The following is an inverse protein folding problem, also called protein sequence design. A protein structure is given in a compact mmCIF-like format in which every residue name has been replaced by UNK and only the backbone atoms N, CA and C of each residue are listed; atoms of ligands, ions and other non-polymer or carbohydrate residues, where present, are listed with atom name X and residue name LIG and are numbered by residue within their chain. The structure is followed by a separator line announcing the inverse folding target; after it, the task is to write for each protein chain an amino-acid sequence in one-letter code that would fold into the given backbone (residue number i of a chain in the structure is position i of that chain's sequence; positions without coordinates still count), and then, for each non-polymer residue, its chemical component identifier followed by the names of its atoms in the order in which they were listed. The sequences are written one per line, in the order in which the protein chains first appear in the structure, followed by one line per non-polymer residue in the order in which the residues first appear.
data_IF_824396320068
#
_entry.id   IF_824396320068
#
_cell.length_a   1.000
_cell.length_b   1.000
_cell.length_c   1.000
_cell.angle_alpha   90.00
_cell.angle_beta   90.00
_cell.angle_gamma   90.00
#
_symmetry.space_group_name_H-M   'P 1'
#
loop_
_entity.id
_entity.type
_entity.pdbx_description
1 polymer ?
#
# COMPACT_ATOMS: atom_id res chain seq x y z
N UNK A 1 -36.23 -4.54 -47.40
CA UNK A 1 -35.30 -5.06 -48.35
C UNK A 1 -34.05 -4.90 -48.35
N UNK A 2 -32.95 -5.62 -48.13
CA UNK A 2 -31.92 -6.51 -48.35
C UNK A 2 -31.68 -7.38 -48.07
N UNK A 3 -31.65 -8.65 -48.00
CA UNK A 3 -30.62 -9.61 -47.27
C UNK A 3 -29.31 -10.35 -47.82
N UNK A 4 -28.28 -10.07 -47.18
CA UNK A 4 -27.16 -10.58 -47.78
C UNK A 4 -26.47 -11.40 -46.58
N UNK A 5 -26.53 -12.26 -45.80
CA UNK A 5 -25.77 -14.19 -46.17
C UNK A 5 -24.49 -14.12 -45.99
N UNK A 6 -23.62 -14.86 -44.73
CA UNK A 6 -23.51 -15.39 -44.55
C UNK A 6 -22.34 -16.54 -44.96
N UNK A 7 -21.37 -16.25 -44.73
CA UNK A 7 -20.08 -17.93 -45.51
C UNK A 7 -19.29 -17.69 -44.08
N UNK A 8 -19.42 -19.26 -43.89
CA UNK A 8 -18.73 -20.23 -43.24
C UNK A 8 -17.44 -20.68 -43.90
N UNK A 9 -15.89 -20.45 -43.48
CA UNK A 9 -15.54 -21.18 -44.26
C UNK A 9 -14.30 -22.17 -42.83
N UNK A 10 -15.05 -23.45 -42.94
CA UNK A 10 -14.11 -24.22 -42.09
C UNK A 10 -13.26 -25.11 -42.95
N UNK A 11 -11.75 -24.42 -42.09
CA UNK A 11 -10.90 -25.80 -42.98
C UNK A 11 -10.55 -26.83 -41.85
N UNK A 12 -10.20 -28.22 -42.13
CA UNK A 12 -9.95 -29.17 -41.50
C UNK A 12 -8.40 -29.48 -41.94
N UNK A 13 -7.91 -29.69 -41.01
CA UNK A 13 -5.96 -30.05 -41.14
C UNK A 13 -5.74 -31.41 -40.50
N UNK A 14 -6.02 -32.52 -41.18
CA UNK A 14 -5.53 -33.89 -40.39
C UNK A 14 -3.88 -33.92 -40.56
N UNK A 15 -3.35 -34.45 -39.13
CA UNK A 15 -1.87 -34.37 -38.63
C UNK A 15 -1.26 -36.08 -38.87
N UNK A 16 -0.92 -36.26 -40.22
CA UNK A 16 -0.82 -38.15 -39.92
C UNK A 16 0.36 -38.05 -38.91
N UNK A 17 0.27 -39.28 -38.06
CA UNK A 17 1.20 -39.97 -37.20
C UNK A 17 2.23 -40.79 -38.02
N UNK A 18 3.46 -39.99 -38.06
CA UNK A 18 4.52 -41.25 -38.03
C UNK A 18 4.88 -41.93 -37.18
N UNK A 19 5.10 -43.22 -36.90
CA UNK A 19 6.00 -43.66 -35.57
C UNK A 19 7.62 -44.64 -36.25
N UNK A 20 8.60 -43.50 -35.15
CA UNK A 20 9.57 -44.69 -35.45
C UNK A 20 10.24 -45.15 -34.28
N UNK A 21 10.23 -46.32 -34.62
CA UNK A 21 10.42 -47.03 -32.90
C UNK A 21 12.34 -46.93 -32.92
N UNK A 22 13.16 -47.00 -32.09
CA UNK A 22 14.41 -47.14 -31.35
C UNK A 22 14.76 -47.98 -29.81
N UNK A 23 15.67 -48.82 -30.81
CA UNK A 23 16.15 -50.39 -29.97
C UNK A 23 16.32 -50.15 -28.64
N UNK A 24 16.17 -51.21 -27.79
CA UNK A 24 16.23 -50.98 -26.52
C UNK A 24 18.18 -51.48 -26.12
N UNK A 25 18.60 -51.24 -25.34
CA UNK A 25 20.41 -52.06 -25.40
C UNK A 25 19.66 -53.17 -23.86
N UNK A 26 20.65 -54.16 -24.21
CA UNK A 26 21.30 -55.59 -23.33
C UNK A 26 21.68 -55.10 -22.26
N UNK A 27 21.53 -55.70 -21.00
CA UNK A 27 21.98 -55.76 -19.71
C UNK A 27 23.26 -56.41 -19.60
N UNK A 28 24.53 -55.39 -18.85
CA UNK A 28 25.56 -55.60 -18.67
C UNK A 28 26.05 -56.28 -18.06
N UNK A 29 26.86 -57.09 -17.39
CA UNK A 29 26.89 -57.93 -15.91
C UNK A 29 27.40 -57.27 -14.97
N UNK A 30 27.70 -57.78 -13.97
CA UNK A 30 28.09 -57.43 -12.78
C UNK A 30 29.18 -57.83 -12.10
N UNK A 31 29.99 -57.42 -11.98
CA UNK A 31 31.40 -58.17 -11.76
C UNK A 31 31.54 -58.22 -9.97
N UNK A 32 31.93 -59.65 -9.26
CA UNK A 32 31.95 -60.53 -8.25
C UNK A 32 32.95 -59.87 -7.29
N UNK A 33 32.49 -59.55 -5.92
CA UNK A 33 32.82 -58.98 -4.67
C UNK A 33 33.79 -60.11 -4.23
N UNK A 34 34.78 -59.48 -3.81
CA UNK A 34 36.29 -60.51 -2.72
C UNK A 34 35.79 -60.09 -1.28
N UNK A 35 36.12 -61.33 -0.81
CA UNK A 35 35.64 -61.91 0.62
C UNK A 35 36.53 -60.92 1.50
N UNK A 36 36.43 -60.83 3.31
CA UNK A 36 36.98 -59.78 3.96
C UNK A 36 38.36 -60.33 4.32
N UNK A 37 39.42 -59.22 4.28
CA UNK A 37 40.76 -59.59 5.47
C UNK A 37 40.47 -58.89 6.65
N UNK A 38 41.07 -59.67 7.74
CA UNK A 38 41.19 -59.09 8.69
C UNK A 38 41.87 -58.11 9.28
N UNK A 39 41.77 -57.19 10.06
CA UNK A 39 42.61 -55.78 9.93
C UNK A 39 42.61 -55.98 11.72
N UNK A 40 44.38 -55.70 12.18
CA UNK A 40 43.99 -55.19 13.96
C UNK A 40 43.42 -54.44 14.03
N UNK A 41 43.13 -54.74 16.03
CA UNK A 41 42.84 -53.43 16.60
C UNK A 41 43.72 -52.33 16.80
N UNK A 42 43.27 -51.30 16.43
CA UNK A 42 43.81 -49.80 17.22
C UNK A 42 42.95 -48.91 17.98
N UNK A 43 43.71 -48.57 18.68
CA UNK A 43 43.61 -47.95 19.70
C UNK A 43 42.29 -46.56 19.82
N UNK A 44 41.60 -46.76 20.95
CA UNK A 44 40.77 -45.67 20.97
C UNK A 44 41.17 -43.79 20.72
N UNK A 45 40.85 -43.12 19.25
CA UNK A 45 40.80 -41.57 19.92
C UNK A 45 40.30 -41.25 21.00
N UNK A 46 40.90 -39.84 21.67
CA UNK A 46 40.65 -38.96 23.07
C UNK A 46 39.59 -38.09 22.15
N UNK A 47 38.06 -37.91 22.95
CA UNK A 47 37.17 -37.11 22.55
C UNK A 47 37.80 -35.79 22.45
N UNK A 48 37.96 -35.45 20.65
CA UNK A 48 37.90 -34.06 20.72
C UNK A 48 36.15 -33.45 21.05
N UNK A 49 36.45 -32.65 22.25
CA UNK A 49 35.22 -31.89 22.13
C UNK A 49 34.39 -31.35 20.61
N UNK A 50 33.10 -31.43 20.87
CA UNK A 50 32.46 -30.99 19.31
C UNK A 50 32.81 -29.71 19.65
N UNK A 51 33.04 -29.20 18.29
CA UNK A 51 32.85 -27.62 18.19
C UNK A 51 31.69 -26.69 18.34
N UNK A 52 31.54 -26.08 19.68
CA UNK A 52 30.76 -25.35 19.75
C UNK A 52 29.96 -24.47 18.47
N UNK A 53 29.37 -25.08 18.23
CA UNK A 53 28.26 -24.30 16.82
C UNK A 53 27.93 -23.26 17.59
N UNK A 54 28.32 -21.91 17.21
CA UNK A 54 28.19 -20.27 17.75
C UNK A 54 26.61 -20.68 16.37
N UNK A 55 25.62 -19.70 17.35
CA UNK A 55 24.35 -19.80 16.88
C UNK A 55 24.53 -19.08 15.43
N UNK A 56 24.52 -19.79 14.41
CA UNK A 56 24.46 -19.13 13.22
C UNK A 56 23.41 -18.25 12.84
N UNK A 57 23.73 -16.98 12.61
CA UNK A 57 22.82 -15.60 12.24
C UNK A 57 22.18 -16.53 11.53
N UNK A 58 20.48 -16.40 11.89
CA UNK A 58 19.56 -16.96 11.20
C UNK A 58 19.11 -15.98 10.28
N UNK A 59 19.73 -16.15 9.20
CA UNK A 59 19.26 -15.20 8.26
C UNK A 59 17.67 -15.98 7.20
N UNK A 60 16.87 -15.29 7.04
CA UNK A 60 15.58 -15.73 6.24
C UNK A 60 15.50 -15.40 5.00
N UNK A 61 14.24 -14.90 4.71
CA UNK A 61 13.57 -14.44 3.48
C UNK A 61 12.37 -13.88 3.79
N UNK A 62 12.20 -12.56 3.58
CA UNK A 62 11.45 -12.29 3.77
C UNK A 62 10.49 -10.95 2.47
N UNK A 63 9.32 -11.24 1.90
CA UNK A 63 9.11 -10.77 0.61
C UNK A 63 8.18 -9.49 1.23
N UNK A 64 8.49 -8.11 0.55
CA UNK A 64 7.76 -6.49 0.69
C UNK A 64 7.09 -6.73 -0.84
N UNK A 65 5.78 -6.58 -0.60
CA UNK A 65 5.19 -6.78 -1.97
C UNK A 65 3.97 -5.79 -1.92
N UNK A 66 4.50 -4.30 -2.90
CA UNK A 66 4.18 -2.85 -2.86
C UNK A 66 2.91 -2.54 -3.99
N UNK A 67 2.10 -1.99 -4.06
CA UNK A 67 0.44 -1.48 -4.90
C UNK A 67 1.00 -1.37 -6.35
N UNK A 68 1.95 -0.12 -5.71
CA UNK A 68 1.54 0.92 -7.33
C UNK A 68 2.58 2.05 -6.77
N UNK A 69 3.32 2.57 -7.81
CA UNK A 69 4.25 3.72 -7.66
C UNK A 69 3.58 5.36 -7.91
N UNK A 70 2.67 5.54 -8.22
CA UNK A 70 1.63 6.75 -8.28
C UNK A 70 1.30 7.64 -6.98
N UNK A 71 1.15 7.19 -5.80
CA UNK A 71 1.43 7.47 -4.45
C UNK A 71 2.93 7.35 -3.93
N UNK A 72 3.82 8.71 -4.02
CA UNK A 72 5.01 8.53 -4.31
C UNK A 72 6.22 7.63 -2.30
N UNK A 73 4.92 7.68 -1.55
CA UNK A 73 5.41 7.21 -0.30
C UNK A 73 5.92 5.58 -0.09
N UNK A 74 5.25 5.15 -1.11
CA UNK A 74 6.00 3.53 -1.17
C UNK A 74 7.22 3.33 -1.88
N UNK A 75 7.87 4.08 -2.41
CA UNK A 75 9.35 3.82 -2.89
C UNK A 75 9.88 5.05 -2.41
N UNK A 76 9.34 5.99 -1.26
CA UNK A 76 11.05 7.27 -1.26
C UNK A 76 10.41 7.07 0.59
N UNK A 77 9.86 6.14 1.17
CA UNK A 77 9.62 6.01 2.35
C UNK A 77 9.01 4.38 2.68
N UNK A 78 7.95 3.95 2.75
CA UNK A 78 7.69 2.62 3.53
C UNK A 78 8.70 1.55 2.80
N UNK A 79 9.45 0.96 1.49
CA UNK A 79 10.43 0.35 0.81
C UNK A 79 11.54 0.72 1.60
N UNK A 80 12.09 1.92 1.87
CA UNK A 80 14.12 2.31 2.73
C UNK A 80 13.73 2.01 4.32
N UNK A 81 12.32 2.58 4.69
CA UNK A 81 12.20 2.44 6.07
C UNK A 81 12.46 1.57 6.90
N UNK A 82 11.73 0.01 6.27
CA UNK A 82 10.98 -1.25 6.10
C UNK A 82 12.61 -1.92 5.99
N UNK A 83 13.20 -1.62 4.77
CA UNK A 83 14.47 -2.21 4.24
C UNK A 83 15.75 -1.94 5.52
N UNK A 84 15.77 -0.50 5.94
CA UNK A 84 16.62 -0.22 7.24
C UNK A 84 16.46 -0.77 8.13
N UNK A 85 15.32 -0.93 8.71
CA UNK A 85 14.79 -1.72 10.04
C UNK A 85 15.03 -2.98 9.67
N UNK A 86 14.83 -3.50 8.78
CA UNK A 86 14.99 -5.35 8.69
C UNK A 86 16.53 -4.95 8.51
N UNK A 87 17.21 -4.50 7.76
CA UNK A 87 19.10 -4.46 8.14
C UNK A 87 19.34 -4.21 9.65
N UNK A 88 18.29 -3.63 10.28
CA UNK A 88 18.92 -3.36 11.87
C UNK A 88 18.75 -4.92 12.36
N UNK A 89 18.01 -4.97 12.36
CA UNK A 89 17.32 -6.56 12.96
C UNK A 89 17.69 -7.61 12.61
N UNK A 90 18.13 -8.16 11.63
CA UNK A 90 18.33 -9.02 10.78
C UNK A 90 19.52 -8.57 9.58
N UNK A 91 20.59 -8.68 9.80
CA UNK A 91 21.56 -8.38 8.75
C UNK A 91 21.94 -9.08 7.51
N UNK A 92 21.19 -10.32 7.80
CA UNK A 92 21.96 -11.24 7.24
C UNK A 92 20.27 -12.02 6.64
N UNK A 93 19.60 -11.69 6.58
CA UNK A 93 18.22 -11.28 5.75
C UNK A 93 17.88 -11.12 4.68
N UNK A 94 17.68 -11.87 3.66
CA UNK A 94 17.18 -11.30 2.18
C UNK A 94 15.54 -10.63 1.75
N UNK A 95 15.73 -9.43 1.19
CA UNK A 95 14.21 -8.87 0.85
C UNK A 95 14.25 -9.38 -0.65
N UNK A 96 13.14 -10.01 -0.80
CA UNK A 96 12.31 -9.95 -1.96
C UNK A 96 11.61 -8.66 -1.63
N UNK A 97 11.51 -7.96 -2.74
CA UNK A 97 10.97 -6.69 -3.39
C UNK A 97 10.59 -6.89 -4.68
N UNK A 98 9.46 -6.36 -4.78
CA UNK A 98 8.31 -6.47 -5.93
C UNK A 98 7.18 -5.45 -5.99
N UNK A 99 7.21 -4.01 -6.67
CA UNK A 99 6.04 -3.53 -6.56
C UNK A 99 4.85 -4.26 -8.00
N UNK A 100 3.61 -3.73 -7.91
CA UNK A 100 2.46 -4.75 -8.42
C UNK A 100 2.32 -3.66 -9.69
N UNK A 101 2.88 -2.18 -9.67
CA UNK A 101 1.90 -0.74 -10.85
C UNK A 101 0.47 -0.84 -10.96
N UNK A 102 0.04 -1.31 -9.82
CA UNK A 102 -1.26 -1.05 -9.60
C UNK A 102 -2.10 -2.27 -10.87
N UNK A 103 -1.53 -3.79 -10.96
CA UNK A 103 -1.94 -4.63 -11.49
C UNK A 103 -2.21 -5.74 -10.28
N UNK A 104 -3.18 -6.00 -10.11
CA UNK A 104 -3.55 -7.35 -9.13
C UNK A 104 -3.54 -8.47 -10.01
N UNK A 105 -2.87 -8.87 -10.91
CA UNK A 105 -2.52 -10.51 -11.61
C UNK A 105 -1.23 -10.07 -11.38
N UNK A 106 -0.57 -8.67 -11.64
CA UNK A 106 1.43 -8.89 -11.47
C UNK A 106 0.96 -9.17 -9.86
N UNK A 107 0.65 -8.93 -8.98
CA UNK A 107 1.04 -8.79 -7.58
C UNK A 107 1.03 -10.70 -7.16
N UNK A 108 -0.52 -11.17 -7.79
CA UNK A 108 -0.69 -12.76 -7.38
C UNK A 108 0.69 -12.98 -7.94
N UNK A 109 1.47 -13.11 -9.35
CA UNK A 109 2.08 -13.71 -9.91
C UNK A 109 3.30 -13.51 -9.02
N UNK A 110 3.50 -11.85 -8.35
CA UNK A 110 5.11 -11.89 -7.58
C UNK A 110 5.11 -12.43 -6.57
N UNK A 111 3.86 -12.60 -5.61
CA UNK A 111 3.39 -13.07 -4.63
C UNK A 111 3.94 -14.52 -4.84
N UNK A 112 3.72 -15.74 -5.66
CA UNK A 112 3.63 -17.17 -6.15
C UNK A 112 5.39 -17.30 -6.42
N UNK A 113 5.72 -16.12 -7.04
CA UNK A 113 7.19 -15.92 -6.87
C UNK A 113 8.15 -16.05 -5.85
N UNK A 114 7.73 -15.22 -5.00
CA UNK A 114 8.10 -15.27 -3.96
C UNK A 114 8.29 -16.16 -3.24
N UNK A 115 7.20 -17.05 -2.98
CA UNK A 115 7.02 -18.27 -2.01
C UNK A 115 7.75 -19.31 -2.93
N UNK A 116 7.75 -19.35 -3.97
CA UNK A 116 8.41 -20.22 -4.62
C UNK A 116 10.00 -20.08 -4.27
N UNK A 117 10.42 -18.72 -4.33
CA UNK A 117 12.23 -18.79 -3.70
C UNK A 117 12.18 -18.56 -2.81
N UNK A 118 10.86 -18.95 -1.52
CA UNK A 118 11.66 -19.15 -0.22
C UNK A 118 11.32 -18.24 0.71
N UNK A 119 10.11 -17.30 0.39
CA UNK A 119 10.22 -16.46 0.99
C UNK A 119 9.24 -16.93 2.32
N UNK A 120 9.49 -16.98 3.92
CA UNK A 120 8.78 -17.30 5.16
C UNK A 120 8.07 -16.05 5.36
N UNK A 121 8.03 -14.81 4.99
CA UNK A 121 6.87 -14.36 6.07
C UNK A 121 6.91 -12.94 4.42
N UNK A 122 5.54 -12.93 4.18
CA UNK A 122 5.16 -12.23 3.08
C UNK A 122 4.57 -10.77 3.78
N UNK A 123 4.92 -9.63 3.48
CA UNK A 123 4.52 -8.27 3.76
C UNK A 123 3.72 -7.54 2.59
N UNK A 124 2.08 -7.48 2.59
CA UNK A 124 1.78 -7.54 1.60
C UNK A 124 0.49 -6.40 1.82
N UNK A 125 1.11 -4.92 0.56
CA UNK A 125 0.41 -4.19 0.39
C UNK A 125 -0.74 -4.23 -0.30
N UNK A 126 -1.87 -5.02 -0.63
CA UNK A 126 -2.69 -5.05 -1.74
C UNK A 126 -2.82 -3.92 -2.97
N UNK A 127 -3.17 -4.13 -3.98
CA UNK A 127 -3.63 -3.98 -4.86
C UNK A 127 -5.03 -3.62 -5.32
N UNK A 128 -5.97 -5.03 -4.60
CA UNK A 128 -7.19 -4.66 -4.74
C UNK A 128 -7.35 -5.76 -3.42
N UNK A 129 -7.92 -5.05 -2.16
CA UNK A 129 -8.17 -5.70 -0.87
C UNK A 129 -8.62 -7.30 -1.05
N UNK A 130 -9.52 -7.50 -1.70
CA UNK A 130 -10.80 -8.13 -2.03
C UNK A 130 -10.07 -9.96 -3.04
N UNK A 131 -9.06 -9.30 -4.08
CA UNK A 131 -8.53 -10.57 -5.33
C UNK A 131 -7.36 -11.04 -4.40
N UNK A 132 -6.60 -9.82 -3.27
CA UNK A 132 -5.44 -10.54 -2.21
C UNK A 132 -5.30 -11.31 -1.60
N UNK A 133 -6.42 -12.06 -0.88
CA UNK A 133 -7.25 -13.00 -0.29
C UNK A 133 -6.85 -14.34 -1.29
N UNK A 134 -6.56 -14.28 -2.44
CA UNK A 134 -6.25 -15.59 -2.89
C UNK A 134 -4.84 -15.25 -2.79
N UNK A 135 -4.11 -14.41 -2.50
CA UNK A 135 -2.51 -14.77 -1.99
C UNK A 135 -2.23 -15.03 -0.69
N UNK A 136 -2.99 -14.33 0.25
CA UNK A 136 -2.94 -15.07 1.97
C UNK A 136 -3.36 -16.43 2.39
N UNK A 137 -4.40 -16.84 0.82
CA UNK A 137 -4.46 -18.31 1.13
C UNK A 137 -3.67 -19.28 0.53
N UNK A 138 -2.65 -18.85 -0.61
CA UNK A 138 -1.80 -19.72 -0.89
C UNK A 138 -0.13 -19.58 -0.12
N UNK A 139 0.08 -18.29 0.66
CA UNK A 139 0.45 -18.46 1.88
C UNK A 139 0.35 -19.15 3.02
N UNK A 140 -0.90 -19.25 3.75
CA UNK A 140 -1.21 -19.87 4.32
C UNK A 140 -1.15 -21.49 4.18
N UNK A 141 -1.77 -22.41 2.98
CA UNK A 141 -1.66 -23.54 3.04
C UNK A 141 0.10 -23.86 2.84
N UNK A 142 1.20 -22.73 2.46
CA UNK A 142 2.57 -23.24 2.55
C UNK A 142 3.10 -22.94 4.09
N UNK A 143 1.74 -22.45 5.08
CA UNK A 143 2.54 -22.10 6.32
C UNK A 143 3.84 -20.95 6.34
N UNK A 144 3.53 -20.14 5.76
CA UNK A 144 3.85 -19.19 5.26
C UNK A 144 2.89 -17.62 6.19
N UNK A 145 3.48 -16.85 6.72
CA UNK A 145 2.44 -16.12 7.85
C UNK A 145 2.36 -14.95 6.44
N UNK A 146 1.32 -14.10 6.86
CA UNK A 146 1.06 -12.94 6.29
C UNK A 146 0.85 -11.84 6.85
N UNK A 147 1.96 -10.75 6.53
CA UNK A 147 1.06 -8.91 7.23
C UNK A 147 0.28 -8.56 6.02
N UNK A 148 -0.68 -7.77 6.61
CA UNK A 148 -1.71 -7.06 5.47
C UNK A 148 -0.98 -5.38 5.50
N UNK A 149 -0.20 -5.04 5.07
CA UNK A 149 0.71 -3.27 5.24
C UNK A 149 -0.05 -2.29 4.80
N UNK A 150 -0.36 -1.13 5.21
CA UNK A 150 -0.65 -0.44 5.21
C UNK A 150 -2.52 -0.32 4.54
N UNK A 151 -2.82 -1.68 3.73
CA UNK A 151 -3.85 -1.96 2.80
C UNK A 151 -4.68 -3.24 3.62
N UNK A 152 -5.86 -3.66 4.38
CA UNK A 152 -6.72 -4.32 4.75
C UNK A 152 -6.60 -5.53 3.57
N UNK A 153 -6.69 -6.98 3.58
CA UNK A 153 -6.47 -7.93 3.04
C UNK A 153 -7.94 -8.54 3.20
N UNK A 154 -8.96 -8.50 2.43
CA UNK A 154 -10.53 -9.26 2.83
C UNK A 154 -10.94 -10.63 2.78
N UNK A 155 -11.51 -10.95 3.81
CA UNK A 155 -12.33 -12.37 3.00
C UNK A 155 -11.00 -13.41 3.34
N UNK A 156 -10.01 -13.53 3.95
CA UNK A 156 -9.24 -14.43 4.03
C UNK A 156 -8.85 -14.59 5.40
N UNK A 157 -8.68 -15.86 6.02
CA UNK A 157 -8.43 -15.83 7.45
C UNK A 157 -7.19 -16.83 7.45
N UNK A 158 -6.21 -16.43 6.28
CA UNK A 158 -4.70 -16.45 6.06
C UNK A 158 -4.08 -14.94 6.58
N UNK A 159 -4.40 -14.28 6.72
CA UNK A 159 -3.82 -12.99 7.59
C UNK A 159 -3.75 -13.22 8.73
N UNK A 160 -2.26 -12.52 9.67
CA UNK A 160 -1.75 -12.94 10.51
C UNK A 160 -1.79 -11.69 11.52
N UNK A 161 -1.62 -10.63 10.81
CA UNK A 161 -1.42 -9.34 11.49
C UNK A 161 -1.44 -8.04 10.12
N UNK A 162 -2.63 -7.33 10.34
CA UNK A 162 -2.79 -5.75 9.81
C UNK A 162 -2.00 -4.93 10.34
N UNK A 163 -1.09 -4.08 9.50
CA UNK A 163 -0.53 -2.76 10.04
C UNK A 163 -1.05 -1.27 9.23
N UNK A 164 -1.55 -0.67 9.32
CA UNK A 164 -1.98 0.85 9.14
C UNK A 164 -2.27 1.53 10.15
N UNK A 165 -3.10 3.04 9.61
CA UNK A 165 -3.77 4.17 10.73
C UNK A 165 -5.05 3.69 10.30
N UNK A 166 -5.73 4.37 11.75
CA UNK A 166 -6.97 4.87 11.73
C UNK A 166 -7.87 5.62 10.91
N UNK A 167 -8.18 4.20 9.49
CA UNK A 167 -8.47 4.97 8.22
C UNK A 167 -10.08 6.01 8.42
N UNK A 168 -10.86 5.45 9.14
CA UNK A 168 -11.97 6.01 9.49
C UNK A 168 -11.62 7.88 9.95
N UNK A 169 -10.92 7.45 11.01
CA UNK A 169 -10.04 8.98 11.79
C UNK A 169 -9.74 10.10 10.41
N UNK A 170 -8.44 9.31 9.52
CA UNK A 170 -8.34 9.97 8.64
C UNK A 170 -9.07 10.65 7.84
N UNK A 171 -10.55 10.34 7.31
CA UNK A 171 -11.70 10.81 6.78
C UNK A 171 -12.19 11.75 7.34
N UNK A 172 -12.15 11.48 8.70
CA UNK A 172 -13.19 12.61 9.48
C UNK A 172 -11.97 13.96 9.86
N UNK A 173 -10.67 13.77 9.83
CA UNK A 173 -9.90 14.85 9.50
C UNK A 173 -9.98 15.32 8.56
N UNK A 174 -10.26 15.02 7.21
CA UNK A 174 -10.16 16.09 6.48
C UNK A 174 -11.53 16.50 6.52
N UNK A 175 -12.47 15.86 6.11
CA UNK A 175 -14.23 16.62 6.41
C UNK A 175 -14.32 17.52 7.43
N UNK A 176 -13.71 17.44 8.31
CA UNK A 176 -13.72 18.02 9.78
C UNK A 176 -12.75 20.17 9.39
N UNK A 177 -12.11 19.74 9.18
CA UNK A 177 -10.83 20.47 8.51
C UNK A 177 -11.47 21.42 7.52
N UNK A 178 -12.10 20.67 6.44
CA UNK A 178 -12.77 20.98 4.97
C UNK A 178 -13.88 22.22 5.85
N UNK A 179 -14.67 21.57 6.42
CA UNK A 179 -15.95 22.31 7.37
C UNK A 179 -15.57 23.45 8.27
N UNK A 180 -14.55 23.66 8.79
CA UNK A 180 -13.97 24.19 9.38
C UNK A 180 -13.42 25.91 8.53
N UNK A 181 -12.64 25.30 7.87
CA UNK A 181 -11.91 26.33 6.60
C UNK A 181 -13.24 27.56 6.36
N UNK A 182 -14.63 26.01 5.57
CA UNK A 182 -15.30 26.93 5.13
C UNK A 182 -16.22 27.84 5.75
N UNK A 183 -16.05 27.36 7.48
CA UNK A 183 -16.93 28.22 8.22
C UNK A 183 -15.88 29.51 8.61
N UNK A 184 -14.68 29.57 8.73
CA UNK A 184 -13.84 30.68 8.79
C UNK A 184 -13.72 31.59 7.58
N UNK A 185 -14.13 31.01 6.31
CA UNK A 185 -14.16 31.87 4.91
C UNK A 185 -15.69 32.54 5.21
N UNK A 186 -16.46 32.23 6.41
CA UNK A 186 -18.14 32.54 6.15
C UNK A 186 -18.81 32.29 5.29
N UNK A 187 -18.48 31.13 4.43
CA UNK A 187 -19.19 30.54 3.35
C UNK A 187 -20.31 29.96 4.57
N UNK A 188 -21.78 30.33 3.65
CA UNK A 188 -23.04 29.84 4.36
C UNK A 188 -23.60 28.51 3.33
N UNK A 189 -24.04 27.13 3.50
CA UNK A 189 -24.44 26.15 2.91
C UNK A 189 -23.85 25.60 1.67
N UNK A 190 -22.48 25.64 2.10
CA UNK A 190 -21.43 25.18 1.07
C UNK A 190 -22.16 24.06 0.13
N UNK A 191 -21.19 24.19 -1.30
CA UNK A 191 -21.50 23.17 -2.30
C UNK A 191 -20.50 22.76 -1.97
N UNK A 192 -19.78 21.41 -1.72
CA UNK A 192 -18.80 20.50 -2.03
C UNK A 192 -18.94 19.68 -3.02
N UNK A 193 -17.64 18.74 -3.45
CA UNK A 193 -17.56 18.14 -4.62
C UNK A 193 -16.54 17.32 -3.62
N UNK A 194 -16.77 15.38 -3.91
CA UNK A 194 -15.96 14.42 -3.25
C UNK A 194 -15.21 13.73 -4.25
N UNK A 195 -14.22 13.93 -4.04
CA UNK A 195 -13.21 12.78 -5.29
C UNK A 195 -12.22 11.81 -4.15
N UNK A 196 -12.99 10.82 -4.14
CA UNK A 196 -12.67 9.26 -3.41
C UNK A 196 -11.71 9.03 -3.83
N UNK A 197 -10.76 8.24 -2.79
CA UNK A 197 -9.88 7.03 -3.63
C UNK A 197 -10.55 5.77 -4.11
N UNK A 198 -9.04 4.75 -4.40
CA UNK A 198 -9.84 3.72 -5.36
C UNK A 198 -10.85 2.95 -4.65
N UNK A 199 -12.03 2.33 -5.03
CA UNK A 199 -13.31 1.70 -5.11
C UNK A 199 -12.62 0.27 -4.83
N UNK A 200 -11.54 0.24 -5.13
CA UNK A 200 -10.54 -1.45 -4.41
C UNK A 200 -9.74 -1.64 -3.81
N UNK A 201 -8.98 -0.15 -2.82
CA UNK A 201 -8.35 -0.49 -1.38
C UNK A 201 -9.68 -0.17 -0.57
N UNK A 202 -9.48 -0.98 0.26
CA UNK A 202 -10.87 -1.08 1.51
C UNK A 202 -10.40 0.45 2.35
N UNK A 203 -9.24 0.94 2.75
CA UNK A 203 -8.95 2.41 2.97
C UNK A 203 -9.65 3.20 2.60
N UNK A 204 -10.07 3.52 1.20
CA UNK A 204 -10.81 4.10 0.47
C UNK A 204 -12.32 4.16 1.07
N UNK A 205 -13.11 2.99 1.04
CA UNK A 205 -14.23 3.29 1.44
C UNK A 205 -14.39 3.27 3.08
N UNK A 206 -12.80 3.48 4.05
CA UNK A 206 -13.11 4.06 5.72
C UNK A 206 -12.81 5.14 5.79
N UNK A 207 -12.04 5.59 4.38
CA UNK A 207 -11.98 7.25 4.41
C UNK A 207 -13.29 7.77 3.83
N UNK A 208 -14.04 7.67 3.08
CA UNK A 208 -15.22 7.83 2.70
C UNK A 208 -16.24 7.94 3.78
N UNK A 209 -16.69 6.40 4.42
CA UNK A 209 -17.43 6.69 5.35
C UNK A 209 -16.97 7.72 7.00
N UNK A 210 -15.91 7.58 7.48
CA UNK A 210 -15.11 8.52 8.05
C UNK A 210 -15.53 10.39 7.59
N UNK A 211 -15.63 10.25 6.51
CA UNK A 211 -15.93 11.59 5.49
C UNK A 211 -17.56 11.72 5.62
N UNK A 212 -17.92 11.11 5.58
CA UNK A 212 -19.36 10.83 5.55
C UNK A 212 -20.23 11.22 6.81
N UNK A 213 -19.50 10.37 8.27
CA UNK A 213 -19.30 10.85 9.13
C UNK A 213 -19.63 12.50 9.66
N UNK A 214 -18.60 13.19 9.30
CA UNK A 214 -19.14 14.54 9.45
C UNK A 214 -20.04 15.23 8.46
N UNK A 215 -19.84 14.84 6.94
CA UNK A 215 -20.27 15.55 6.32
C UNK A 215 -22.27 15.16 6.36
N UNK A 216 -22.92 14.08 6.41
CA UNK A 216 -24.19 13.78 6.09
C UNK A 216 -25.41 14.18 7.24
N UNK A 217 -24.18 14.63 8.37
CA UNK A 217 -25.30 15.53 9.25
C UNK A 217 -26.08 16.78 9.13
N UNK A 218 -24.49 17.52 8.55
CA UNK A 218 -24.84 19.08 7.83
C UNK A 218 -25.89 19.05 6.30
N UNK A 219 -25.37 17.40 5.58
CA UNK A 219 -26.04 17.86 4.27
C UNK A 219 -27.84 17.28 5.21
N UNK A 220 -27.96 16.74 6.28
CA UNK A 220 -29.64 16.49 6.16
C UNK A 220 -30.04 18.17 7.27
N UNK A 221 -29.71 18.63 7.40
CA UNK A 221 -29.87 20.27 8.42
C UNK A 221 -29.41 21.36 7.00
N UNK A 222 -29.40 20.23 5.84
CA UNK A 222 -29.33 21.84 4.87
C UNK A 222 -28.14 23.08 5.03
N UNK A 223 -27.05 22.31 5.78
CA UNK A 223 -26.03 23.10 6.11
C UNK A 223 -24.97 23.34 5.38
N UNK A 224 -24.68 22.00 4.21
CA UNK A 224 -23.87 21.44 3.28
C UNK A 224 -24.57 21.00 2.03
N UNK A 225 -23.97 20.52 1.28
CA UNK A 225 -24.17 20.16 -0.11
C UNK A 225 -23.18 19.31 -0.51
N UNK A 226 -23.21 18.44 -0.79
CA UNK A 226 -22.72 17.17 -1.14
C UNK A 226 -22.80 17.50 -3.28
N UNK A 227 -22.51 18.21 -4.34
CA UNK A 227 -22.72 18.28 -5.47
C UNK A 227 -22.42 16.98 -6.13
N UNK A 228 -21.53 16.06 -6.07
CA UNK A 228 -20.49 15.42 -6.74
C UNK A 228 -19.94 14.67 -6.02
N UNK A 229 -20.07 13.35 -6.30
CA UNK A 229 -19.19 12.07 -6.00
C UNK A 229 -18.66 11.42 -6.96
N UNK A 230 -17.29 11.09 -6.63
CA UNK A 230 -16.86 9.94 -7.11
C UNK A 230 -15.64 9.44 -6.31
N UNK A 231 -15.66 7.89 -6.87
CA UNK A 231 -14.86 6.99 -6.62
C UNK A 231 -13.72 7.21 -7.24
N UNK A 232 -12.65 7.21 -7.55
CA UNK A 232 -11.40 7.44 -8.37
C UNK A 232 -10.80 6.51 -8.61
N UNK A 233 -11.16 5.53 -9.78
CA UNK A 233 -9.88 4.21 -9.99
C UNK A 233 -8.51 4.42 -9.98
N UNK A 234 -7.67 3.43 -9.48
CA UNK A 234 -6.62 3.48 -9.16
C UNK A 234 -5.73 4.57 -8.76
N UNK A 235 -6.65 5.41 -7.91
CA UNK A 235 -5.67 6.48 -7.30
C UNK A 235 -5.35 7.46 -7.91
N UNK A 236 -5.70 7.29 -9.48
CA UNK A 236 -5.14 7.87 -10.68
C UNK A 236 -5.31 9.57 -10.70
N UNK A 237 -4.45 10.70 -10.68
CA UNK A 237 -4.64 11.68 -10.68
C UNK A 237 -5.09 12.70 -12.03
N UNK A 238 -5.01 11.33 -13.20
CA UNK A 238 -5.54 11.94 -14.61
C UNK A 238 -7.29 11.79 -14.42
N UNK A 239 -7.51 10.56 -13.50
CA UNK A 239 -9.12 10.02 -13.30
C UNK A 239 -9.82 11.56 -12.57
N UNK A 240 -9.07 11.68 -11.50
CA UNK A 240 -9.30 13.05 -10.49
C UNK A 240 -10.16 14.09 -10.82
N UNK A 241 -8.83 14.62 -12.18
CA UNK A 241 -8.49 15.59 -13.06
C UNK A 241 -9.82 15.81 -14.14
N UNK A 242 -10.60 14.01 -14.34
CA UNK A 242 -11.81 14.04 -15.41
C UNK A 242 -12.90 14.35 -14.50
N UNK A 243 -12.70 13.53 -13.51
CA UNK A 243 -14.01 14.14 -12.48
C UNK A 243 -14.34 15.33 -11.87
N UNK A 244 -13.26 15.80 -11.26
CA UNK A 244 -13.70 17.19 -11.37
C UNK A 244 -13.72 18.13 -12.85
N UNK A 245 -13.48 18.03 -13.27
CA UNK A 245 -13.73 18.80 -14.74
C UNK A 245 -15.51 18.48 -15.23
N UNK A 246 -15.97 17.24 -15.16
CA UNK A 246 -16.99 16.58 -15.40
C UNK A 246 -18.02 17.43 -14.12
N UNK A 247 -17.84 17.28 -12.61
CA UNK A 247 -18.20 17.89 -11.59
C UNK A 247 -18.07 20.27 -11.75
N UNK A 248 -17.14 20.38 -12.54
CA UNK A 248 -17.19 21.85 -12.80
C UNK A 248 -18.58 22.44 -14.15
N UNK A 249 -17.98 21.85 -15.14
CA UNK A 249 -19.09 21.72 -16.24
C UNK A 249 -20.51 21.61 -15.53
N UNK A 250 -21.16 20.39 -14.45
CA UNK A 250 -22.07 20.09 -13.99
C UNK A 250 -22.54 21.43 -13.28
N UNK A 251 -21.75 22.40 -12.36
CA UNK A 251 -21.90 23.05 -11.48
C UNK A 251 -21.95 24.54 -12.23
N UNK A 252 -21.09 24.98 -13.47
CA UNK A 252 -21.04 25.91 -13.81
C UNK A 252 -20.07 26.30 -12.99
N UNK A 253 -19.27 25.83 -12.90
CA UNK A 253 -17.94 26.22 -12.03
C UNK A 253 -18.11 26.61 -10.30
N UNK A 254 -19.33 26.03 -9.87
CA UNK A 254 -19.45 26.73 -8.68
C UNK A 254 -19.51 25.68 -7.54
N UNK A 255 -18.35 25.50 -7.01
CA UNK A 255 -17.42 24.70 -5.74
C UNK A 255 -16.80 25.66 -4.58
N UNK A 256 -17.47 25.29 -3.95
CA UNK A 256 -17.16 26.36 -2.49
C UNK A 256 -15.62 24.82 -1.70
N UNK A 257 -15.53 24.03 -2.28
CA UNK A 257 -14.94 23.06 -1.29
C UNK A 257 -14.80 21.81 -1.75
N UNK A 258 -13.31 21.01 -2.12
CA UNK A 258 -13.10 19.82 -2.20
C UNK A 258 -12.54 19.19 -1.44
N UNK A 259 -13.51 18.01 -1.03
CA UNK A 259 -12.69 16.70 -0.16
C UNK A 259 -12.07 15.62 -1.73
N UNK A 260 -10.66 15.74 -1.17
CA UNK A 260 -9.76 14.86 -1.84
C UNK A 260 -9.06 14.07 -1.27
N UNK A 261 -9.32 12.02 -1.19
CA UNK A 261 -8.87 11.57 -0.76
C UNK A 261 -7.50 11.50 -0.39
N UNK A 262 -6.91 11.97 -0.83
CA UNK A 262 -5.39 12.09 -0.79
C UNK A 262 -4.63 13.72 -1.91
N UNK A 263 -3.36 13.38 -1.87
CA UNK A 263 -2.75 14.68 -2.26
C UNK A 263 -1.98 14.31 -3.32
N UNK A 264 -2.58 13.02 -4.18
CA UNK A 264 -2.33 12.84 -5.55
C UNK A 264 -3.60 12.93 -6.37
N UNK A 265 -5.15 12.60 -5.90
CA UNK A 265 -6.22 12.74 -6.48
C UNK A 265 -6.63 14.52 -6.22
N UNK A 266 -6.12 15.36 -5.27
CA UNK A 266 -6.10 16.83 -4.76
C UNK A 266 -5.40 17.40 -5.85
N UNK A 267 -3.97 16.93 -6.29
CA UNK A 267 -3.46 17.63 -7.73
C UNK A 267 -4.14 17.28 -8.55
N UNK A 268 -4.68 16.29 -9.35
CA UNK A 268 -5.77 16.23 -10.55
C UNK A 268 -7.35 17.30 -9.83
N UNK A 269 -7.30 17.45 -9.12
CA UNK A 269 -8.78 18.18 -9.18
C UNK A 269 -8.35 19.45 -9.24
N UNK A 270 -7.05 20.13 -8.33
CA UNK A 270 -6.56 21.36 -7.99
C UNK A 270 -6.47 21.79 -10.12
N UNK A 271 -5.69 20.80 -10.67
CA UNK A 271 -5.60 20.76 -12.17
C UNK A 271 -6.86 21.23 -12.60
N UNK A 272 -7.80 20.38 -12.63
CA UNK A 272 -8.85 21.04 -13.57
C UNK A 272 -10.10 22.38 -13.11
N UNK A 273 -9.31 22.75 -11.71
CA UNK A 273 -10.22 23.89 -11.49
C UNK A 273 -9.13 25.09 -11.63
N UNK A 274 -8.10 25.15 -12.14
CA UNK A 274 -7.06 25.95 -12.51
C UNK A 274 -7.02 26.15 -13.96
N UNK A 275 -7.50 24.91 -14.72
CA UNK A 275 -7.60 25.04 -16.11
C UNK A 275 -8.81 25.62 -16.59
N UNK A 276 -10.16 26.02 -15.27
CA UNK A 276 -11.48 26.08 -15.27
C UNK A 276 -11.47 27.82 -15.25
N UNK A 277 -10.37 28.09 -14.82
CA UNK A 277 -10.16 29.73 -14.20
C UNK A 277 -10.26 29.72 -12.79
N UNK A 278 -10.20 29.21 -11.94
CA UNK A 278 -11.00 29.17 -10.60
C UNK A 278 -9.48 29.73 -10.11
N UNK A 279 -9.84 31.32 -9.60
CA UNK A 279 -8.91 32.02 -8.63
C UNK A 279 -9.85 32.91 -7.74
N UNK A 280 -9.93 32.83 -6.47
CA UNK A 280 -8.80 32.14 -5.89
C UNK A 280 -9.41 30.27 -5.82
N UNK A 281 -8.39 29.38 -5.57
CA UNK A 281 -9.27 28.23 -5.85
C UNK A 281 -9.87 27.76 -4.27
N UNK A 282 -10.68 26.89 -4.15
CA UNK A 282 -11.64 26.51 -3.21
C UNK A 282 -10.66 25.90 -2.24
N UNK A 283 -10.95 25.75 -1.18
CA UNK A 283 -10.31 24.70 -0.22
C UNK A 283 -10.28 23.47 -0.84
N UNK A 284 -8.85 22.51 -0.49
CA UNK A 284 -9.10 21.36 -1.24
C UNK A 284 -8.17 20.20 0.16
N UNK A 285 -8.59 19.43 -0.04
CA UNK A 285 -7.99 18.29 1.20
C UNK A 285 -7.48 17.64 0.61
N UNK A 286 -6.59 17.01 1.26
CA UNK A 286 -5.47 15.50 0.69
C UNK A 286 -4.94 14.72 1.98
N UNK A 287 -4.22 13.79 1.63
CA UNK A 287 -3.69 13.44 2.33
C UNK A 287 -2.11 12.24 2.06
N UNK A 288 -1.35 12.00 2.81
CA UNK A 288 -0.27 11.26 2.47
C UNK A 288 1.33 12.14 3.02
N UNK A 289 0.99 13.68 2.63
CA UNK A 289 1.90 15.02 3.19
C UNK A 289 3.01 14.76 2.31
N UNK A 290 2.20 14.50 0.73
CA UNK A 290 3.23 14.09 -0.49
C UNK A 290 4.26 15.52 -0.78
N UNK A 291 5.42 15.72 -1.26
CA UNK A 291 6.19 16.95 -0.92
C UNK A 291 5.17 17.73 -2.24
N UNK A 292 4.99 17.73 -3.19
CA UNK A 292 3.66 18.30 -3.99
C UNK A 292 2.91 19.39 -3.17
N UNK A 293 2.55 18.08 -2.33
CA UNK A 293 0.98 18.61 -1.42
C UNK A 293 1.31 19.27 -0.10
N UNK A 294 2.48 19.06 0.30
CA UNK A 294 2.97 20.19 1.38
C UNK A 294 3.65 21.67 0.21
N UNK A 295 4.19 21.69 -0.47
CA UNK A 295 4.50 22.86 -1.49
C UNK A 295 2.89 23.42 -1.53
N UNK A 296 2.36 22.71 -2.06
CA UNK A 296 0.86 23.31 -2.78
C UNK A 296 0.34 24.05 -1.45
N UNK A 297 0.22 23.20 -0.06
CA UNK A 297 -0.20 23.64 0.88
C UNK A 297 0.44 25.21 1.67
N UNK A 298 1.78 25.51 0.94
CA UNK A 298 2.89 26.48 1.27
C UNK A 298 2.31 27.78 0.28
N UNK A 299 1.74 27.31 -0.85
CA UNK A 299 1.62 28.18 -1.68
C UNK A 299 -0.28 28.60 -1.80
N UNK A 300 -0.72 28.19 -1.18
CA UNK A 300 -2.16 28.15 -1.00
C UNK A 300 -3.24 27.84 -1.50
N UNK A 301 -2.82 26.71 -2.56
CA UNK A 301 -3.08 26.28 -3.57
C UNK A 301 -4.03 24.74 -3.04
N UNK A 302 -3.91 23.91 -2.22
CA UNK A 302 -4.18 23.32 -0.90
C UNK A 302 -4.59 23.99 0.05
N UNK A 303 -5.19 23.07 0.51
CA UNK A 303 -5.84 24.11 2.24
C UNK A 303 -5.06 22.67 3.21
N UNK A 304 -4.99 21.39 3.15
CA UNK A 304 -4.86 20.26 4.41
C UNK A 304 -4.53 19.63 3.48
N UNK A 305 -3.78 18.57 4.08
CA UNK A 305 -3.37 17.33 3.71
C UNK A 305 -3.13 16.24 5.04
N UNK A 306 -3.33 14.90 5.44
CA UNK A 306 -3.95 14.15 6.35
C UNK A 306 -1.82 13.80 6.42
N UNK A 307 -1.29 13.75 7.37
CA UNK A 307 0.41 13.21 7.35
C UNK A 307 0.17 11.81 8.37
N UNK A 308 0.19 11.05 8.13
CA UNK A 308 0.62 9.63 8.26
C UNK A 308 1.97 9.64 8.61
N UNK A 309 2.93 9.05 9.39
CA UNK A 309 3.93 8.74 10.01
C UNK A 309 4.08 7.63 9.54
N UNK A 310 5.00 7.70 7.66
CA UNK A 310 5.28 6.07 7.64
C UNK A 310 6.35 5.43 8.41
N UNK A 311 7.13 6.19 8.33
CA UNK A 311 8.62 5.56 9.55
C UNK A 311 8.15 4.48 10.59
N UNK A 312 7.55 4.98 11.45
CA UNK A 312 6.93 3.74 12.44
C UNK A 312 6.07 3.04 12.05
N UNK A 313 5.39 2.83 10.97
CA UNK A 313 4.44 1.84 10.09
C UNK A 313 5.28 0.84 9.62
N UNK A 314 6.52 1.53 8.89
CA UNK A 314 7.49 0.68 8.23
C UNK A 314 8.51 -0.50 8.73
N UNK A 315 8.78 0.45 9.98
CA UNK A 315 9.15 -0.31 11.48
C UNK A 315 8.82 -1.14 11.65
N UNK A 316 7.45 -0.76 12.58
CA UNK A 316 6.52 -2.13 13.19
C UNK A 316 6.15 -3.09 12.21
N UNK A 317 6.03 -3.27 10.85
CA UNK A 317 6.23 -4.56 9.81
C UNK A 317 7.34 -5.14 9.78
N UNK A 318 8.04 -4.39 9.61
CA UNK A 318 9.44 -5.30 9.29
C UNK A 318 9.84 -5.75 10.87
N UNK A 319 9.43 -5.21 12.42
CA UNK A 319 9.65 -6.12 13.27
C UNK A 319 8.42 -7.33 13.22
N UNK A 320 7.45 -6.65 12.86
CA UNK A 320 6.79 -7.92 12.88
C UNK A 320 7.00 -9.06 12.20
N UNK A 321 7.82 -8.99 11.16
CA UNK A 321 7.92 -9.74 10.02
C UNK A 321 9.39 -10.63 10.70
N UNK A 322 10.31 -9.87 11.66
CA UNK A 322 10.73 -10.34 12.02
C UNK A 322 10.80 -11.41 13.30
N UNK A 323 10.12 -11.15 14.40
CA UNK A 323 9.15 -11.76 15.06
C UNK A 323 8.40 -13.16 14.83
N UNK A 324 7.80 -13.02 13.38
CA UNK A 324 7.07 -14.08 12.50
C UNK A 324 8.09 -14.93 12.12
N UNK A 325 9.20 -14.52 11.54
CA UNK A 325 10.21 -15.26 10.83
C UNK A 325 11.07 -16.09 11.89
N UNK A 326 11.10 -15.57 13.45
CA UNK A 326 11.70 -16.20 14.24
C UNK A 326 11.08 -16.96 15.38
N UNK A 327 9.78 -17.10 14.83
CA UNK A 327 8.69 -17.56 16.28
C UNK A 327 9.08 -16.84 17.14
N UNK A 328 9.15 -15.82 16.97
CA UNK A 328 9.62 -14.70 18.40
C UNK A 328 8.12 -14.63 18.85
N UNK A 329 7.55 -14.33 20.50
CA UNK A 329 6.52 -13.66 20.81
C UNK A 329 6.35 -12.46 20.08
N UNK A 330 5.40 -12.17 19.40
CA UNK A 330 5.03 -10.48 18.91
C UNK A 330 4.86 -9.93 20.37
N UNK A 331 5.09 -8.90 20.60
CA UNK A 331 4.73 -8.29 21.90
C UNK A 331 3.27 -7.75 21.91
N UNK A 332 3.05 -8.03 23.10
CA UNK A 332 0.92 -7.72 23.29
C UNK A 332 0.65 -6.12 23.42
N UNK A 333 1.70 -5.12 23.46
CA UNK A 333 1.81 -4.07 23.65
C UNK A 333 1.59 -3.25 21.86
N UNK A 334 2.38 -4.20 20.81
CA UNK A 334 2.10 -3.46 19.71
C UNK A 334 0.78 -3.58 18.77
N UNK A 335 0.04 -4.96 19.09
CA UNK A 335 -1.76 -4.32 18.69
C UNK A 335 -2.49 -3.60 19.76
N UNK A 336 -1.78 -3.46 21.19
CA UNK A 336 -2.82 -2.95 22.12
C UNK A 336 -4.42 -3.95 21.99
N UNK A 337 -4.19 -5.11 21.74
CA UNK A 337 -5.04 -6.02 21.70
C UNK A 337 -6.16 -5.00 20.76
N UNK A 338 -5.87 -4.48 19.81
CA UNK A 338 -6.66 -3.84 18.97
C UNK A 338 -6.93 -5.38 17.25
N UNK A 339 -8.52 -5.07 17.29
CA UNK A 339 -8.23 -6.02 15.81
C UNK A 339 -9.38 -5.10 15.09
N UNK A 340 -9.09 -5.66 13.75
CA UNK A 340 -10.18 -5.50 12.49
C UNK A 340 -10.48 -6.46 11.95
N UNK A 341 -11.87 -6.60 11.53
CA UNK A 341 -12.69 -7.50 11.23
C UNK A 341 -12.17 -7.40 9.59
N UNK A 342 -11.89 -8.46 8.99
CA UNK A 342 -11.95 -8.83 7.70
C UNK A 342 -12.69 -9.30 6.89
N UNK A 343 -13.67 -9.25 7.05
CA UNK A 343 -15.11 -10.14 6.57
C UNK A 343 -14.78 -11.77 6.87
N UNK A 344 -13.61 -12.06 7.75
CA UNK A 344 -13.63 -13.76 7.55
C UNK A 344 -13.09 -14.07 9.46
N UNK A 345 -11.77 -13.05 9.64
CA UNK A 345 -11.83 -13.04 11.20
C UNK A 345 -11.48 -11.70 11.56
N UNK A 346 -11.28 -11.56 12.73
CA UNK A 346 -10.69 -10.62 13.45
C UNK A 346 -9.86 -10.35 13.75
N UNK A 347 -8.56 -9.56 12.59
CA UNK A 347 -6.91 -9.80 12.59
C UNK A 347 -6.23 -8.53 13.94
N UNK A 348 -5.66 -9.49 14.35
CA UNK A 348 -4.56 -8.66 15.09
C UNK A 348 -3.85 -7.37 13.99
N UNK A 349 -4.17 -5.65 15.34
CA UNK A 349 -4.23 -4.90 14.18
C UNK A 349 -3.24 -4.04 14.92
N UNK A 350 -2.08 -3.35 14.27
CA UNK A 350 -1.37 -2.41 14.42
C UNK A 350 -1.92 -1.02 14.17
N UNK A 351 -2.83 -0.13 14.55
CA UNK A 351 -3.42 1.31 14.18
C UNK A 351 -2.79 2.43 14.93
N UNK A 352 -2.13 3.16 14.10
CA UNK A 352 -0.99 4.38 14.15
C UNK A 352 -2.48 5.32 14.09
N UNK A 353 -2.08 6.76 14.77
CA UNK A 353 -2.65 8.06 14.50
C UNK A 353 -2.48 8.94 13.22
N UNK A 354 -3.54 9.33 12.67
CA UNK A 354 -2.98 9.96 11.68
C UNK A 354 -3.08 11.90 12.12
N UNK A 355 -2.35 12.75 11.77
CA UNK A 355 -2.49 14.36 11.83
C UNK A 355 -3.04 15.17 10.75
N UNK A 356 -3.64 15.52 11.07
CA UNK A 356 -3.84 16.84 10.34
C UNK A 356 -3.00 17.76 10.39
N UNK A 357 -3.07 18.05 9.19
CA UNK A 357 -1.47 19.17 8.59
C UNK A 357 -1.95 20.35 7.85
N UNK A 358 -1.80 21.25 8.06
CA UNK A 358 -2.16 22.95 7.55
C UNK A 358 -0.92 23.71 7.35
N UNK A 359 -0.93 24.47 6.73
CA UNK A 359 0.17 25.44 6.86
C UNK A 359 0.91 25.74 8.36
N UNK A 360 -0.07 25.55 9.14
CA UNK A 360 0.45 26.35 10.24
C UNK A 360 1.00 25.40 11.28
N UNK A 361 1.20 24.26 10.33
CA UNK A 361 1.54 22.82 11.66
C UNK A 361 2.75 22.07 11.12
N UNK A 362 3.14 22.17 9.54
CA UNK A 362 4.05 21.58 8.86
C UNK A 362 5.75 21.48 9.00
N UNK A 363 6.03 22.94 10.15
CA UNK A 363 7.43 22.92 11.04
C UNK A 363 7.39 21.17 11.96
N UNK A 364 6.21 21.44 12.49
CA UNK A 364 6.05 20.93 13.87
C UNK A 364 5.54 19.03 13.61
N UNK A 365 5.20 18.92 12.56
CA UNK A 365 4.63 17.29 11.88
C UNK A 365 5.37 17.11 11.13
N UNK A 366 5.92 17.17 9.56
CA UNK A 366 6.95 16.23 8.57
C UNK A 366 7.77 17.16 8.45
N UNK A 367 8.47 17.91 9.44
CA UNK A 367 9.56 18.79 9.62
C UNK A 367 10.38 17.90 10.48
N UNK A 368 9.18 18.15 11.60
CA UNK A 368 10.00 17.26 12.43
C UNK A 368 10.20 15.78 13.13
N UNK A 369 9.52 15.12 11.98
CA UNK A 369 9.98 13.77 11.78
C UNK A 369 11.02 13.50 10.91
N UNK A 370 11.41 14.54 9.97
CA UNK A 370 12.27 14.25 8.96
C UNK A 370 11.42 13.77 7.80
N UNK A 371 10.42 13.39 7.63
CA UNK A 371 9.36 12.96 6.74
C UNK A 371 9.67 13.95 5.19
N UNK A 372 10.13 15.59 5.43
CA UNK A 372 10.32 16.44 4.43
C UNK A 372 12.06 16.70 5.27
N UNK A 373 12.59 17.23 4.84
CA UNK A 373 13.58 18.66 4.94
C UNK A 373 13.11 19.33 4.27
N UNK A 374 13.42 20.85 5.07
CA UNK A 374 13.13 22.15 4.82
C UNK A 374 14.12 22.72 3.63
N UNK A 375 14.68 22.08 3.15
CA UNK A 375 16.00 22.17 1.38
C UNK A 375 14.50 21.17 0.65
N UNK A 376 14.08 20.26 1.00
CA UNK A 376 13.08 19.97 -0.02
C UNK A 376 12.09 20.68 0.47
N UNK A 377 11.31 20.95 0.64
CA UNK A 377 10.15 21.60 0.49
C UNK A 377 10.78 22.96 0.09
N UNK A 378 11.35 23.76 0.30
CA UNK A 378 11.13 24.94 -0.08
C UNK A 378 12.49 25.44 -0.84
N UNK A 379 11.94 24.83 -1.60
CA UNK A 379 12.80 24.86 -3.07
C UNK A 379 13.05 26.28 -3.34
N UNK A 380 13.40 26.82 -4.47
CA UNK A 380 13.61 28.70 -5.49
C UNK A 380 12.05 29.02 -5.71
N UNK A 381 10.97 28.40 -6.38
CA UNK A 381 9.25 28.67 -6.58
C UNK A 381 8.76 28.27 -5.08
N UNK A 382 8.93 27.96 -3.68
CA UNK A 382 8.62 28.26 -2.43
C UNK A 382 9.05 29.42 -1.86
N UNK A 383 10.35 29.79 -1.94
CA UNK A 383 11.19 30.36 -1.07
C UNK A 383 10.36 31.35 0.38
N UNK A 384 9.64 32.40 -0.80
CA UNK A 384 8.56 33.48 -0.21
C UNK A 384 7.59 32.64 0.73
N UNK A 385 6.84 31.52 0.47
CA UNK A 385 6.07 30.58 0.70
C UNK A 385 6.70 30.49 2.59
N UNK A 386 7.83 29.39 2.09
CA UNK A 386 8.29 29.00 3.55
C UNK A 386 8.48 30.15 4.52
N UNK A 387 9.35 31.52 3.66
CA UNK A 387 10.05 32.35 4.61
C UNK A 387 8.10 32.79 5.66
N UNK A 388 7.50 33.18 5.10
CA UNK A 388 5.78 33.11 5.25
C UNK A 388 5.58 32.22 6.28
N UNK A 389 5.67 31.17 6.36
CA UNK A 389 5.44 29.63 7.04
C UNK A 389 6.47 29.26 8.26
N UNK A 390 7.54 30.22 8.20
CA UNK A 390 8.87 30.20 9.57
C UNK A 390 9.17 29.02 9.24
N UNK A 391 9.74 28.46 7.92
CA UNK A 391 10.32 27.42 7.91
C UNK A 391 11.49 27.96 7.14
N UNK A 392 12.53 27.81 7.99
CA UNK A 392 13.50 28.58 7.67
C UNK A 392 15.04 28.21 8.49
#
# INVERSE_FOLDING_TARGET
MLKSKLFIASVVMALVLTACGAPTPAPTSQPANPAPTTAPATQAPAMTEAPTTEPSAMGGTIALLLPETKTTRYETADKPDFEAKMKELCPDCQIIYSNANQDATQQLSQAEAALTNGAQVLVLDPVDSAAAATIADKAKAQGVPVIAYDRLILNSDGVNYYISFDNEEVGKLQAQSLVDELNTMGVTNPTIVMINGSPTDNNAGLFKQGAHSVFDPLVADGKLTIAKEYDTPDWSPDQAQNEMQQALTALGNKVDGVYAANDGTASGAIAAMKAAGLDPLPPVTGQDAELAGIQRILAGEQYMTVYKAIKPEAEAAAQLAYDLLTNANVPADMTQGKTVNNGTIDVPSVLLTPIAVTKDNIKDTVVADNFWTVDQICTADYADACTAAGLQ
#
